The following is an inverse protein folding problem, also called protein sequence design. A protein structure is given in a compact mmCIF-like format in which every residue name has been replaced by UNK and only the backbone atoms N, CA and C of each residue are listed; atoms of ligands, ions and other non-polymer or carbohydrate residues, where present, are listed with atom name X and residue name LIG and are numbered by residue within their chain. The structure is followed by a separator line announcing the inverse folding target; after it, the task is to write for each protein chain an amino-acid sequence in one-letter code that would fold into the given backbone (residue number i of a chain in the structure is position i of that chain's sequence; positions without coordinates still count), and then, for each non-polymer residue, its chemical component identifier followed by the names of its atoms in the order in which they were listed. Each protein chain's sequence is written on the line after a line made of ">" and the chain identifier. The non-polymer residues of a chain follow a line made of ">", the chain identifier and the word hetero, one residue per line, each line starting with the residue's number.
data_IF_296036967555
#
_entry.id   IF_296036967555
#
_cell.length_a   1.000
_cell.length_b   1.000
_cell.length_c   1.000
_cell.angle_alpha   90.00
_cell.angle_beta   90.00
_cell.angle_gamma   90.00
#
_symmetry.space_group_name_H-M   'P 1'
#
loop_
_entity.id
_entity.type
_entity.pdbx_description
1 polymer ?
#
# COMPACT_ATOMS: atom_id res chain seq x y z
N UNK A 1 -15.47 -17.28 16.78
CA UNK A 1 -14.28 -17.51 15.85
C UNK A 1 -14.45 -16.10 14.38
N UNK A 2 -15.52 -15.90 14.17
CA UNK A 2 -15.74 -15.25 13.35
C UNK A 2 -15.10 -13.75 13.36
N UNK A 3 -15.82 -13.37 14.71
CA UNK A 3 -15.85 -12.41 15.62
C UNK A 3 -14.71 -11.92 16.13
N UNK A 4 -13.73 -12.51 16.58
CA UNK A 4 -12.36 -12.39 17.05
C UNK A 4 -11.15 -12.40 15.64
N UNK A 5 -11.89 -13.12 14.69
CA UNK A 5 -10.93 -12.46 13.13
C UNK A 5 -11.26 -11.24 12.81
N UNK A 6 -12.21 -10.61 12.70
CA UNK A 6 -12.84 -9.41 12.83
C UNK A 6 -12.23 -8.47 13.69
N UNK A 7 -11.95 -8.71 15.12
CA UNK A 7 -11.54 -7.83 15.90
C UNK A 7 -9.49 -7.94 15.59
N UNK A 8 -9.01 -8.61 15.48
CA UNK A 8 -7.82 -9.16 15.22
C UNK A 8 -7.88 -8.16 13.90
N UNK A 9 -8.48 -8.25 12.86
CA UNK A 9 -8.03 -7.50 11.59
C UNK A 9 -8.42 -5.82 11.77
N UNK A 10 -9.60 -5.54 12.52
CA UNK A 10 -9.44 -3.73 13.04
C UNK A 10 -7.99 -3.31 13.74
N UNK A 11 -7.19 -4.34 14.13
CA UNK A 11 -6.57 -3.81 15.00
C UNK A 11 -5.43 -4.00 14.70
N UNK A 12 -5.33 -4.93 13.49
CA UNK A 12 -4.05 -5.01 12.84
C UNK A 12 -3.76 -3.79 11.64
N UNK A 13 -5.44 -3.48 11.07
CA UNK A 13 -5.57 -2.03 10.45
C UNK A 13 -4.12 -0.78 10.66
N UNK A 14 -4.43 -0.43 11.69
CA UNK A 14 -3.44 0.64 11.86
C UNK A 14 -2.00 0.61 11.84
N UNK A 15 -1.65 -0.61 12.43
CA UNK A 15 -0.03 -1.24 12.47
C UNK A 15 -0.02 -1.60 11.07
N UNK A 16 -0.50 -1.87 9.89
CA UNK A 16 0.28 -2.00 8.81
C UNK A 16 0.56 -0.54 7.90
N UNK A 17 -0.73 0.24 8.06
CA UNK A 17 -0.48 1.58 7.43
C UNK A 17 0.76 2.48 8.54
N UNK A 18 0.45 1.79 9.65
CA UNK A 18 1.95 2.55 10.75
C UNK A 18 3.45 1.81 10.24
N UNK A 19 3.46 0.98 9.85
CA UNK A 19 4.35 -0.10 9.12
C UNK A 19 4.63 1.22 7.40
N UNK A 20 4.29 0.96 6.81
CA UNK A 20 4.52 1.31 5.50
C UNK A 20 4.19 3.38 5.54
N UNK A 21 4.03 3.93 6.63
CA UNK A 21 4.40 4.96 6.90
C UNK A 21 5.90 5.76 7.17
N UNK A 22 5.88 4.36 8.06
CA UNK A 22 7.81 4.25 8.45
C UNK A 22 8.53 4.11 7.49
N UNK A 23 8.18 3.18 6.19
CA UNK A 23 8.56 2.70 5.34
C UNK A 23 8.93 4.13 4.41
N UNK A 24 7.79 4.92 4.52
CA UNK A 24 7.94 6.26 3.52
C UNK A 24 8.71 7.05 4.28
N UNK A 25 8.65 7.31 5.05
CA UNK A 25 9.92 7.91 6.20
C UNK A 25 11.20 7.53 6.33
N UNK A 26 11.21 6.46 6.04
CA UNK A 26 13.11 5.94 6.56
C UNK A 26 13.41 5.98 5.49
N UNK A 27 12.83 4.97 4.08
CA UNK A 27 12.86 5.32 2.75
C UNK A 27 13.85 6.06 2.29
N UNK A 28 15.11 6.02 1.41
CA UNK A 28 15.80 6.91 0.65
C UNK A 28 14.92 7.60 -0.38
N UNK A 29 15.24 8.89 -0.53
CA UNK A 29 14.58 9.66 -1.75
C UNK A 29 14.33 8.75 -2.86
N UNK A 30 15.64 8.41 -3.18
CA UNK A 30 16.05 8.12 -4.74
C UNK A 30 15.04 6.34 -4.72
N UNK A 31 14.59 6.30 -3.37
CA UNK A 31 13.29 4.85 -3.96
C UNK A 31 12.43 5.53 -3.88
N UNK A 32 11.71 6.32 -3.37
CA UNK A 32 10.37 7.09 -3.81
C UNK A 32 10.33 7.94 -5.11
N UNK A 33 11.32 8.98 -4.96
CA UNK A 33 11.56 9.00 -6.44
C UNK A 33 11.33 8.27 -7.87
N UNK A 34 11.81 6.43 -7.58
CA UNK A 34 11.92 5.87 -8.55
C UNK A 34 10.70 5.45 -8.97
N UNK A 35 9.73 5.61 -8.36
CA UNK A 35 8.64 5.22 -8.68
C UNK A 35 7.32 5.75 -9.88
N UNK A 36 7.26 5.12 -10.20
CA UNK A 36 6.69 5.52 -12.06
C UNK A 36 5.01 6.13 -11.81
N UNK A 37 4.54 5.68 -11.15
CA UNK A 37 3.12 6.07 -10.98
C UNK A 37 2.89 6.88 -10.29
N UNK A 38 1.80 7.84 -10.11
CA UNK A 38 1.41 8.20 -9.24
C UNK A 38 -0.45 8.34 -8.97
N UNK A 39 -0.52 8.18 -7.79
CA UNK A 39 0.05 8.10 -6.43
C UNK A 39 1.15 7.19 -6.40
N UNK A 40 2.18 7.43 -5.75
CA UNK A 40 3.29 6.65 -5.47
C UNK A 40 3.06 4.73 -5.04
N UNK A 41 3.53 4.23 -5.33
CA UNK A 41 2.82 2.17 -4.78
C UNK A 41 2.75 2.52 -3.36
N UNK A 42 3.51 3.15 -2.58
CA UNK A 42 3.45 3.33 -1.09
C UNK A 42 1.97 3.62 -0.37
N UNK A 43 1.75 4.79 -1.62
CA UNK A 43 0.41 5.63 -1.22
C UNK A 43 -0.49 5.00 -1.72
N UNK A 44 -0.42 4.49 -2.76
CA UNK A 44 -1.75 3.37 -3.54
C UNK A 44 -2.03 2.49 -2.54
N UNK A 45 -1.04 1.71 -2.00
CA UNK A 45 -1.00 0.76 -1.20
C UNK A 45 -2.11 1.28 0.27
N UNK A 46 -1.63 2.32 0.89
CA UNK A 46 -2.29 3.22 1.80
C UNK A 46 -4.17 2.80 1.30
N UNK A 47 -4.10 3.91 0.33
CA UNK A 47 -5.40 4.31 -0.27
C UNK A 47 -6.25 2.66 -0.23
N UNK A 48 -5.63 1.57 -0.80
CA UNK A 48 -6.42 0.50 -1.17
C UNK A 48 -6.97 -0.51 0.08
N UNK A 49 -5.67 -0.21 1.34
CA UNK A 49 -6.06 -0.76 2.36
C UNK A 49 -7.38 0.05 2.99
N UNK A 50 -7.08 1.69 2.74
CA UNK A 50 -8.48 2.15 3.52
C UNK A 50 -9.56 1.83 2.79
N UNK A 51 -9.72 1.51 1.55
CA UNK A 51 -11.09 1.40 0.51
C UNK A 51 -11.47 0.11 0.66
N UNK A 52 -10.74 -0.91 -0.13
CA UNK A 52 -10.48 -2.15 0.10
C UNK A 52 -10.30 -2.99 1.22
N UNK A 53 -9.98 -2.89 2.53
CA UNK A 53 -9.62 -3.56 3.43
C UNK A 53 -7.92 -4.12 3.04
N UNK A 54 -7.59 -4.64 4.56
CA UNK A 54 -6.34 -5.06 4.60
C UNK A 54 -5.70 -6.33 3.48
N UNK A 55 -6.56 -7.16 3.15
CA UNK A 55 -6.31 -8.09 2.42
C UNK A 55 -6.39 -7.77 0.44
N UNK A 56 -7.38 -7.36 0.33
CA UNK A 56 -8.00 -6.66 -0.95
C UNK A 56 -7.05 -5.52 -1.47
N UNK A 57 -6.49 -4.63 -0.33
CA UNK A 57 -5.96 -3.28 -0.31
C UNK A 57 -4.26 -3.96 -0.72
N UNK A 58 -3.30 -4.95 0.13
CA UNK A 58 -2.23 -5.46 -0.14
C UNK A 58 -2.23 -5.95 -1.55
N UNK A 59 -3.24 -6.84 -1.91
CA UNK A 59 -3.15 -7.51 -2.99
C UNK A 59 -3.15 -6.49 -4.25
N UNK A 60 -4.05 -5.60 -4.17
CA UNK A 60 -4.11 -4.66 -5.08
C UNK A 60 -2.49 -3.62 -5.33
N UNK A 61 -2.26 -3.69 -4.39
CA UNK A 61 -0.72 -2.53 -3.94
C UNK A 61 0.10 -3.22 -4.38
N UNK A 62 0.46 -4.67 -3.69
CA UNK A 62 1.50 -5.65 -4.57
C UNK A 62 1.55 -5.94 -6.11
N UNK A 63 -0.15 -6.24 -6.26
CA UNK A 63 -0.05 -6.04 -8.12
C UNK A 63 0.90 -5.02 -8.51
N UNK A 64 0.43 -3.93 -8.27
CA UNK A 64 0.90 -2.03 -8.67
C UNK A 64 2.32 -2.62 -8.46
N UNK A 65 2.95 -2.53 -7.44
CA UNK A 65 4.64 -2.76 -7.06
C UNK A 65 5.47 -3.57 -8.31
N UNK A 66 4.50 -4.94 -8.54
CA UNK A 66 5.31 -5.61 -9.26
C UNK A 66 5.29 -4.98 -10.85
N UNK A 67 4.28 -3.88 -11.17
CA UNK A 67 3.94 -3.21 -12.55
C UNK A 67 5.00 -1.96 -12.37
N UNK A 68 5.81 -1.77 -11.28
CA UNK A 68 6.30 -0.59 -11.39
C UNK A 68 7.79 -0.69 -11.84
N UNK A 69 7.53 -0.60 -13.26
CA UNK A 69 9.11 -0.65 -13.65
C UNK A 69 8.68 0.21 -15.55
N UNK A 70 9.93 0.29 -15.90
CA UNK A 70 9.78 0.59 -17.36
C UNK A 70 9.44 -0.42 -18.24
N UNK A 71 8.06 -0.60 -18.87
CA UNK A 71 7.77 1.17 -19.43
C UNK A 71 6.44 1.59 -19.24
N UNK A 72 6.24 0.49 -17.87
CA UNK A 72 4.86 0.83 -17.02
C UNK A 72 5.04 2.32 -16.24
N UNK A 73 3.98 3.21 -16.30
CA UNK A 73 4.09 4.49 -15.50
C UNK A 73 2.53 5.11 -15.77
N UNK A 74 2.45 5.99 -15.02
CA UNK A 74 1.04 6.89 -15.11
C UNK A 74 0.27 7.22 -13.62
N UNK A 75 -1.15 7.96 -13.92
CA UNK A 75 -1.44 8.08 -13.12
C UNK A 75 -2.77 7.13 -12.93
N UNK A 76 -3.00 6.55 -11.33
CA UNK A 76 -3.62 5.75 -10.80
C UNK A 76 -3.80 5.18 -9.92
N UNK A 77 -5.59 5.41 -9.58
CA UNK A 77 -5.95 5.55 -8.36
C UNK A 77 -6.90 4.00 -7.73
N UNK A 78 -6.92 4.02 -6.48
CA UNK A 78 -7.54 2.63 -6.19
C UNK A 78 -9.20 3.13 -5.76
#
# INVERSE_FOLDING_TARGET
>A
MILLLILIVIFFKPFILLSIRLYQKYAPNRIRKSCRFTPTCSDYMILAIKKYGILKGLIKGIKRLSRCHYPNGGNDNP
#
